data_IF_744030535694
#
_entry.id   IF_744030535694
#
_cell.length_a   1.000
_cell.length_b   1.000
_cell.length_c   1.000
_cell.angle_alpha   90.00
_cell.angle_beta   90.00
_cell.angle_gamma   90.00
#
_symmetry.space_group_name_H-M   'P 1'
#
loop_
_entity.id
_entity.type
_entity.pdbx_description
1 polymer ?
#
# COMPACT_ATOMS: atom_id res chain seq x y z
N UNK A 1 32.47 23.26 50.53
CA UNK A 1 31.38 23.50 49.62
C UNK A 1 30.63 22.36 49.01
N UNK A 2 29.39 22.32 48.92
CA UNK A 2 28.08 20.98 48.71
C UNK A 2 28.20 22.02 47.21
N UNK A 3 28.34 20.73 45.87
CA UNK A 3 27.67 20.97 44.70
C UNK A 3 26.71 19.92 44.52
N UNK A 4 25.60 20.20 44.56
CA UNK A 4 24.02 19.20 44.23
C UNK A 4 24.41 19.55 42.71
N UNK A 5 25.13 18.52 42.22
CA UNK A 5 24.32 18.85 40.70
C UNK A 5 22.85 17.87 40.09
N UNK A 6 22.35 18.18 40.30
CA UNK A 6 21.00 17.40 39.81
C UNK A 6 20.51 18.03 39.06
N UNK A 7 19.72 17.72 37.70
CA UNK A 7 19.17 17.75 36.91
C UNK A 7 20.04 18.38 35.17
N UNK A 8 19.97 17.36 34.34
CA UNK A 8 18.47 17.41 33.25
C UNK A 8 18.96 15.85 32.48
N UNK A 9 18.23 15.01 32.58
CA UNK A 9 17.66 13.53 32.15
C UNK A 9 16.67 14.53 31.22
N UNK A 10 16.95 15.23 30.26
CA UNK A 10 16.01 15.37 29.29
C UNK A 10 16.17 13.95 28.10
N UNK A 11 15.40 13.11 28.50
CA UNK A 11 14.51 11.76 27.79
C UNK A 11 13.91 12.70 26.58
N UNK A 12 14.64 12.61 25.67
CA UNK A 12 13.77 13.58 24.33
C UNK A 12 13.41 11.88 23.96
N UNK A 13 12.52 11.46 24.22
CA UNK A 13 11.84 10.26 23.79
C UNK A 13 10.87 10.79 23.06
N UNK A 14 11.54 11.15 21.36
CA UNK A 14 10.91 11.54 20.27
C UNK A 14 10.17 10.39 19.92
N UNK A 15 9.05 10.57 20.66
CA UNK A 15 7.72 9.94 20.04
C UNK A 15 7.75 9.26 18.86
N UNK A 16 8.09 8.56 17.46
CA UNK A 16 7.82 8.17 16.37
C UNK A 16 6.07 8.31 16.47
N UNK A 17 5.40 9.04 16.10
CA UNK A 17 4.33 8.92 16.05
C UNK A 17 3.98 8.37 14.83
N UNK A 18 4.38 7.14 14.23
CA UNK A 18 4.18 6.48 13.22
C UNK A 18 2.85 6.49 13.01
N UNK A 19 2.90 7.32 12.07
CA UNK A 19 1.38 7.81 11.59
C UNK A 19 1.19 5.65 10.36
N UNK A 20 0.27 5.43 10.87
CA UNK A 20 0.15 4.31 9.55
C UNK A 20 -0.10 4.45 8.43
N UNK A 21 1.36 3.78 8.50
CA UNK A 21 1.63 3.37 6.43
C UNK A 21 0.97 3.10 5.43
N UNK A 22 -0.06 3.48 5.38
CA UNK A 22 -0.71 2.02 4.06
C UNK A 22 0.34 2.34 3.08
N UNK A 23 0.65 1.42 2.28
CA UNK A 23 1.62 0.86 1.19
C UNK A 23 1.04 0.01 0.48
N UNK A 24 1.03 -0.21 -1.10
CA UNK A 24 0.72 -1.02 -1.91
C UNK A 24 1.94 -1.36 -3.09
N UNK A 25 1.80 -2.64 -3.43
CA UNK A 25 2.49 -3.68 -3.91
C UNK A 25 1.94 -3.95 -5.54
N UNK A 26 2.68 -3.70 -6.69
CA UNK A 26 2.17 -4.13 -7.88
C UNK A 26 3.21 -5.15 -8.80
N UNK A 27 2.55 -6.19 -8.55
CA UNK A 27 3.53 -7.41 -8.96
C UNK A 27 3.18 -8.12 -10.48
N UNK A 28 3.71 -7.98 -11.64
CA UNK A 28 3.22 -8.33 -13.01
C UNK A 28 3.65 -10.02 -12.54
N UNK A 29 2.33 -11.04 -13.02
CA UNK A 29 2.59 -12.14 -13.55
C UNK A 29 1.95 -12.37 -15.11
N UNK A 30 2.54 -13.57 -15.43
CA UNK A 30 2.05 -13.93 -17.05
C UNK A 30 0.46 -13.40 -17.23
N UNK A 31 -0.82 -13.99 -16.99
CA UNK A 31 -2.24 -13.07 -17.06
C UNK A 31 -2.52 -12.23 -16.79
N UNK A 32 -2.02 -11.39 -15.60
CA UNK A 32 -2.19 -10.78 -14.84
C UNK A 32 -1.33 -9.28 -13.87
N UNK A 33 -1.90 -8.97 -12.58
CA UNK A 33 -1.24 -8.13 -12.18
C UNK A 33 -2.11 -8.61 -10.63
N UNK A 34 -0.62 -9.29 -9.41
CA UNK A 34 -1.37 -8.89 -8.43
C UNK A 34 -1.25 -7.63 -7.61
N UNK A 35 -1.48 -7.21 -7.17
CA UNK A 35 -1.79 -5.75 -6.39
C UNK A 35 -2.21 -6.35 -4.84
N UNK A 36 -1.29 -5.64 -4.23
CA UNK A 36 -1.24 -6.53 -2.46
C UNK A 36 -0.79 -5.13 -1.65
N UNK A 37 -2.11 -5.31 -0.57
CA UNK A 37 -2.25 -3.72 0.22
C UNK A 37 -1.49 -3.85 1.50
N UNK A 38 -0.64 -2.99 1.91
CA UNK A 38 0.07 -3.04 3.44
C UNK A 38 -0.68 -1.97 4.27
N UNK A 39 -0.97 -2.62 5.55
CA UNK A 39 -0.87 -1.10 6.39
C UNK A 39 -0.07 -1.71 7.95
N UNK A 40 1.35 -0.67 8.03
CA UNK A 40 1.99 -0.85 9.16
C UNK A 40 2.57 -2.18 8.66
N UNK A 41 3.05 -3.06 7.47
CA UNK A 41 3.72 -4.06 7.05
C UNK A 41 2.65 -5.17 7.17
N UNK A 42 1.61 -5.15 7.55
CA UNK A 42 0.54 -6.28 8.12
C UNK A 42 -0.38 -6.62 6.28
N UNK A 43 -0.73 -7.30 5.85
CA UNK A 43 -1.41 -7.72 4.43
C UNK A 43 -2.94 -6.84 5.11
N UNK A 44 -3.65 -6.08 4.43
CA UNK A 44 -5.45 -5.39 4.31
C UNK A 44 -6.25 -6.23 3.60
N UNK A 45 -7.00 -7.10 4.05
CA UNK A 45 -7.90 -7.97 3.41
C UNK A 45 -8.90 -6.59 3.13
N UNK A 46 -10.17 -6.65 2.61
CA UNK A 46 -11.39 -5.59 1.93
C UNK A 46 -11.38 -4.86 1.82
N UNK A 47 -9.67 -3.95 0.83
CA UNK A 47 -9.37 -3.06 0.52
C UNK A 47 -9.90 -3.08 -0.78
N UNK A 48 -10.68 -1.93 -0.94
CA UNK A 48 -11.29 -1.83 -2.74
C UNK A 48 -10.02 -0.94 -3.37
N UNK A 49 -9.96 -1.54 -4.40
CA UNK A 49 -8.81 -1.96 -5.09
C UNK A 49 -9.54 -1.26 -6.62
N UNK A 50 -9.25 -0.13 -7.28
CA UNK A 50 -9.53 0.54 -8.40
C UNK A 50 -8.49 0.35 -9.54
N UNK A 51 -9.13 0.45 -10.55
CA UNK A 51 -7.92 0.74 -11.31
C UNK A 51 -8.53 1.22 -12.99
N UNK A 52 -7.73 1.66 -13.69
CA UNK A 52 -7.91 2.21 -15.49
C UNK A 52 -7.86 1.06 -15.82
N UNK A 53 -7.86 -0.39 -15.81
CA UNK A 53 -7.60 -1.26 -16.45
C UNK A 53 -9.32 -1.76 -17.01
N UNK A 54 -9.78 -0.85 -19.05
CA UNK A 54 -10.33 -1.42 -19.40
C UNK A 54 -11.62 -2.74 -18.79
N UNK A 55 -12.69 -2.43 -18.54
CA UNK A 55 -13.64 -3.88 -18.32
C UNK A 55 -13.37 -4.90 -16.81
N UNK A 56 -12.46 -3.87 -15.81
CA UNK A 56 -11.97 -4.35 -14.52
C UNK A 56 -12.05 -2.82 -13.93
N UNK A 57 -13.00 -2.50 -12.87
CA UNK A 57 -13.55 -1.22 -12.30
C UNK A 57 -13.24 -1.35 -10.60
N UNK A 58 -13.37 -2.70 -10.06
CA UNK A 58 -13.13 -2.73 -8.83
C UNK A 58 -13.04 -4.40 -8.07
N UNK A 59 -11.67 -4.47 -7.25
CA UNK A 59 -11.67 -5.93 -6.65
C UNK A 59 -11.36 -5.60 -5.83
N UNK A 60 -12.00 -6.47 -4.44
CA UNK A 60 -11.47 -6.32 -2.86
C UNK A 60 -10.23 -7.36 -2.69
N UNK A 61 -9.25 -7.03 -1.79
CA UNK A 61 -8.51 -7.72 -1.41
C UNK A 61 -8.76 -8.83 -0.50
N UNK A 62 -8.55 -10.30 -0.82
CA UNK A 62 -8.58 -11.45 -0.31
C UNK A 62 -7.80 -11.27 1.27
N UNK A 63 -8.22 -12.26 2.07
CA UNK A 63 -7.78 -12.51 3.48
C UNK A 63 -5.73 -12.18 3.14
N UNK A 64 -5.59 -12.72 1.84
CA UNK A 64 -4.09 -12.33 1.73
C UNK A 64 -3.83 -11.02 1.51
N UNK A 65 -4.26 -9.84 1.75
CA UNK A 65 -4.64 -8.67 1.11
C UNK A 65 -4.26 -8.45 -0.53
N UNK A 66 -4.80 -9.08 -0.88
CA UNK A 66 -4.56 -9.30 -2.79
C UNK A 66 -5.47 -9.22 -3.68
N UNK A 67 -5.41 -8.34 -4.25
CA UNK A 67 -6.30 -8.13 -5.55
C UNK A 67 -5.76 -8.46 -7.16
N UNK A 68 -6.49 -8.84 -7.79
CA UNK A 68 -5.72 -9.83 -8.86
C UNK A 68 -6.48 -8.92 -10.21
N UNK A 69 -6.19 -8.03 -11.26
CA UNK A 69 -6.33 -7.91 -12.13
C UNK A 69 -5.92 -8.81 -13.75
N UNK A 70 -6.61 -8.95 -14.55
CA UNK A 70 -5.98 -9.18 -15.61
C UNK A 70 -5.53 -8.43 -16.73
N UNK A 71 -4.16 -8.84 -17.59
CA UNK A 71 -3.73 -7.60 -18.01
C UNK A 71 -4.81 -6.83 -19.14
N UNK A 72 -4.46 -5.87 -19.45
CA UNK A 72 -5.16 -5.30 -20.69
C UNK A 72 -4.54 -5.45 -21.73
N UNK A 73 -5.28 -5.42 -22.99
CA UNK A 73 -4.56 -5.59 -24.43
C UNK A 73 -3.74 -4.75 -24.64
N UNK A 74 -3.66 -3.44 -24.26
CA UNK A 74 -2.67 -2.82 -24.35
C UNK A 74 -1.22 -2.57 -23.34
N UNK A 75 -0.30 -2.50 -23.90
CA UNK A 75 1.07 -2.28 -23.22
C UNK A 75 0.97 -0.79 -22.76
N UNK A 76 0.63 -0.40 -21.28
CA UNK A 76 0.96 1.09 -20.71
C UNK A 76 0.96 1.07 -19.36
N UNK A 77 1.22 2.19 -19.12
CA UNK A 77 1.13 2.62 -17.65
C UNK A 77 -0.35 2.52 -16.97
N UNK A 78 -0.47 1.63 -16.04
CA UNK A 78 -1.86 1.63 -15.43
C UNK A 78 -2.20 2.09 -14.33
N UNK A 79 -2.94 3.13 -13.31
CA UNK A 79 -2.71 3.46 -12.22
C UNK A 79 -4.07 2.60 -11.35
N UNK A 80 -3.73 2.01 -10.01
CA UNK A 80 -4.26 1.62 -8.60
C UNK A 80 -4.16 2.35 -7.93
N UNK A 81 -5.81 2.06 -6.75
CA UNK A 81 -5.82 2.83 -6.09
C UNK A 81 -6.31 2.10 -5.20
N UNK A 82 -6.02 2.09 -4.00
CA UNK A 82 -6.39 0.96 -2.77
C UNK A 82 -6.62 1.87 -1.60
N UNK A 83 -8.17 1.91 -1.46
CA UNK A 83 -8.89 2.53 0.05
C UNK A 83 -9.10 1.61 1.01
N UNK A 84 -8.80 1.86 2.29
CA UNK A 84 -9.30 0.63 3.27
C UNK A 84 -10.66 0.96 4.19
N UNK A 85 -11.26 0.19 4.41
CA UNK A 85 -12.47 0.50 5.12
C UNK A 85 -12.86 1.79 6.34
N UNK A 86 -11.75 2.27 6.70
CA UNK A 86 -11.34 3.16 7.28
C UNK A 86 -11.64 4.54 6.38
N UNK A 87 -11.40 4.34 5.14
CA UNK A 87 -11.24 5.38 3.87
C UNK A 87 -9.94 6.14 3.97
N UNK A 88 -8.92 5.30 4.33
CA UNK A 88 -7.43 5.32 4.38
C UNK A 88 -7.09 4.84 2.32
N UNK A 89 -6.60 5.52 2.20
CA UNK A 89 -6.08 5.34 0.69
C UNK A 89 -4.64 5.55 -0.23
N UNK A 90 -4.12 4.38 -0.60
CA UNK A 90 -2.99 4.56 -0.93
C UNK A 90 -2.90 4.33 -2.64
N UNK A 91 -2.25 5.36 -3.27
CA UNK A 91 -2.41 5.18 -5.05
C UNK A 91 -0.96 4.99 -5.32
N UNK A 92 -1.06 4.21 -6.95
CA UNK A 92 0.29 3.48 -7.12
C UNK A 92 0.34 3.74 -9.10
N UNK A 93 1.21 3.81 -9.86
CA UNK A 93 1.08 3.57 -11.08
C UNK A 93 2.33 2.71 -11.25
N UNK A 94 2.13 1.93 -12.25
CA UNK A 94 3.66 0.55 -12.89
C UNK A 94 2.53 0.46 -14.39
N UNK A 95 3.83 0.54 -15.13
CA UNK A 95 4.01 -0.13 -16.71
C UNK A 95 3.96 -1.53 -16.52
N UNK A 96 2.50 -2.37 -17.55
CA UNK A 96 2.21 -3.08 -17.71
C UNK A 96 2.29 -3.38 -18.95
N UNK A 97 3.38 -4.32 -19.14
CA UNK A 97 3.84 -4.94 -20.85
C UNK A 97 3.09 -6.21 -21.31
N UNK A 98 3.37 -6.36 -22.67
CA UNK A 98 2.63 -7.66 -23.29
C UNK A 98 3.44 -8.89 -22.91
N UNK A 99 3.09 -9.74 -22.43
CA UNK A 99 3.85 -11.00 -22.65
C UNK A 99 4.43 -11.21 -24.16
N UNK A 100 6.04 -11.50 -23.91
CA UNK A 100 6.45 -11.53 -25.17
C UNK A 100 6.64 -13.06 -25.64
#
# INVERSE_FOLDING_TARGET
MKLKIALSAALLVTSFASHAELKMSINEQTNGVVVTVYQDGERVPNAQVVTNIRGQQVTETSDRGQAFFYKGNIPRVYQFEATTDQGESVQQSRFIGRDK
#
